data_IF_725254479004
#
_entry.id   IF_725254479004
#
_cell.length_a   1.000
_cell.length_b   1.000
_cell.length_c   1.000
_cell.angle_alpha   90.00
_cell.angle_beta   90.00
_cell.angle_gamma   90.00
#
_symmetry.space_group_name_H-M   'P 1'
#
loop_
_entity.id
_entity.type
_entity.pdbx_description
1 polymer ?
#
# COMPACT_ATOMS: atom_id res chain seq x y z
N UNK A 1 -39.11 -45.79 -31.53
CA UNK A 1 -40.09 -45.13 -30.84
C UNK A 1 -40.70 -44.75 -29.42
N UNK A 2 -40.91 -43.47 -29.55
CA UNK A 2 -41.58 -42.95 -28.37
C UNK A 2 -40.80 -42.53 -26.90
N UNK A 3 -40.71 -41.41 -27.04
CA UNK A 3 -40.39 -40.48 -25.57
C UNK A 3 -41.64 -40.89 -24.63
N UNK A 4 -41.27 -40.74 -23.20
CA UNK A 4 -41.54 -40.43 -21.96
C UNK A 4 -40.88 -39.67 -21.36
N UNK A 5 -40.82 -38.16 -21.02
CA UNK A 5 -40.48 -37.21 -20.06
C UNK A 5 -41.49 -37.90 -18.63
N UNK A 6 -40.82 -37.77 -17.78
CA UNK A 6 -41.04 -37.52 -16.05
C UNK A 6 -40.25 -36.53 -15.56
N UNK A 7 -40.82 -35.52 -14.86
CA UNK A 7 -40.65 -34.63 -14.30
C UNK A 7 -41.23 -34.59 -12.86
N UNK A 8 -39.92 -34.71 -12.11
CA UNK A 8 -40.80 -34.74 -10.75
C UNK A 8 -40.33 -33.85 -10.08
N UNK A 9 -40.76 -32.81 -9.68
CA UNK A 9 -41.07 -31.39 -8.93
C UNK A 9 -41.79 -31.38 -7.56
N UNK A 10 -41.37 -31.21 -5.88
CA UNK A 10 -41.71 -30.59 -4.59
C UNK A 10 -41.47 -31.94 -3.93
N UNK A 11 -41.13 -31.47 -2.95
CA UNK A 11 -41.72 -30.43 -1.74
C UNK A 11 -40.49 -30.62 -0.90
N UNK A 12 -40.26 -29.15 -0.68
CA UNK A 12 -39.35 -28.20 0.42
C UNK A 12 -40.01 -28.86 1.97
N UNK A 13 -39.34 -28.96 3.60
CA UNK A 13 -39.94 -28.79 4.48
C UNK A 13 -38.76 -29.14 5.45
N UNK A 14 -37.87 -27.85 5.89
CA UNK A 14 -37.36 -27.43 6.99
C UNK A 14 -37.47 -28.46 7.97
N UNK A 15 -36.02 -28.20 8.21
CA UNK A 15 -35.93 -27.91 10.15
C UNK A 15 -34.80 -29.15 10.45
N UNK A 16 -33.74 -29.22 10.60
CA UNK A 16 -32.89 -29.11 11.85
C UNK A 16 -31.59 -28.37 11.34
N UNK A 17 -31.35 -27.55 11.77
CA UNK A 17 -30.29 -26.38 12.11
C UNK A 17 -29.16 -26.89 13.58
N UNK A 18 -28.44 -27.49 13.48
CA UNK A 18 -27.16 -27.84 13.89
C UNK A 18 -26.43 -26.33 13.27
N UNK A 19 -26.58 -25.10 14.33
CA UNK A 19 -25.35 -24.30 14.00
C UNK A 19 -24.58 -24.19 14.87
N UNK A 20 -23.32 -25.13 14.33
CA UNK A 20 -21.91 -25.38 14.37
C UNK A 20 -21.22 -24.28 13.84
N UNK A 21 -21.82 -23.33 15.06
CA UNK A 21 -21.31 -21.60 15.49
C UNK A 21 -19.55 -22.07 15.59
N UNK A 22 -18.67 -22.85 14.82
CA UNK A 22 -17.45 -22.91 15.09
C UNK A 22 -16.30 -23.03 13.71
N UNK A 23 -16.56 -22.47 13.00
CA UNK A 23 -15.38 -22.28 11.85
C UNK A 23 -15.75 -21.51 10.90
N UNK A 24 -15.09 -20.12 12.09
CA UNK A 24 -14.77 -19.27 10.60
C UNK A 24 -13.01 -19.44 10.17
N UNK A 25 -13.47 -20.29 9.45
CA UNK A 25 -12.42 -20.20 8.27
C UNK A 25 -12.83 -19.71 6.35
N UNK A 26 -12.99 -17.98 6.96
CA UNK A 26 -12.90 -17.46 5.59
C UNK A 26 -11.63 -16.83 5.40
N UNK A 27 -10.98 -17.53 4.97
CA UNK A 27 -9.77 -17.54 3.96
C UNK A 27 -9.64 -16.29 3.78
N UNK A 28 -8.05 -15.24 4.07
CA UNK A 28 -7.92 -13.78 3.44
C UNK A 28 -7.88 -14.22 1.74
N UNK A 29 -9.13 -13.14 1.30
CA UNK A 29 -8.34 -14.06 -0.23
C UNK A 29 -7.81 -12.93 -1.12
N UNK A 30 -6.55 -12.56 -0.38
CA UNK A 30 -5.56 -11.54 -0.62
C UNK A 30 -4.69 -12.83 0.25
N UNK A 31 -4.83 -12.87 1.46
CA UNK A 31 -3.47 -13.40 1.68
C UNK A 31 -3.07 -15.42 1.72
N UNK A 32 -4.28 -15.54 1.58
CA UNK A 32 -4.33 -17.08 0.90
C UNK A 32 -3.65 -17.10 -0.50
N UNK A 33 -3.69 -16.33 -1.04
CA UNK A 33 -3.09 -16.33 -2.83
C UNK A 33 -1.59 -16.34 -2.67
N UNK A 34 -0.96 -16.99 -3.11
CA UNK A 34 0.23 -16.97 -3.34
C UNK A 34 1.22 -15.83 -3.64
N UNK A 35 2.05 -15.90 -2.82
CA UNK A 35 2.91 -14.78 -2.96
C UNK A 35 3.94 -14.86 -4.23
N UNK A 36 4.44 -13.62 -4.99
CA UNK A 36 4.99 -14.08 -6.13
C UNK A 36 6.27 -12.83 -6.00
N UNK A 37 7.48 -13.02 -5.57
CA UNK A 37 8.93 -12.56 -5.57
C UNK A 37 9.15 -11.99 -6.76
N UNK A 38 8.98 -10.15 -6.71
CA UNK A 38 9.66 -9.55 -7.79
C UNK A 38 10.79 -9.61 -8.39
N UNK A 39 11.11 -10.37 -9.14
CA UNK A 39 12.34 -10.77 -9.88
C UNK A 39 12.75 -9.93 -10.84
N UNK A 40 12.29 -8.70 -11.41
CA UNK A 40 13.27 -7.86 -11.73
C UNK A 40 12.49 -6.24 -11.36
N UNK A 41 12.71 -5.46 -11.32
CA UNK A 41 12.42 -3.82 -11.60
C UNK A 41 11.70 -3.27 -12.76
N UNK A 42 11.76 -4.39 -14.06
CA UNK A 42 10.89 -4.03 -15.02
C UNK A 42 9.52 -4.26 -15.00
N UNK A 43 9.17 -5.46 -13.86
CA UNK A 43 7.70 -6.24 -13.50
C UNK A 43 7.10 -4.76 -12.88
N UNK A 44 7.54 -3.38 -12.58
CA UNK A 44 7.08 -2.42 -12.27
C UNK A 44 6.62 -1.59 -12.88
N UNK A 45 5.61 -1.59 -13.69
CA UNK A 45 4.23 -0.77 -14.73
C UNK A 45 4.26 0.94 -14.01
N UNK A 46 4.49 1.79 -15.14
CA UNK A 46 4.76 2.82 -14.67
C UNK A 46 3.33 3.35 -14.23
N UNK A 47 3.39 4.56 -13.67
CA UNK A 47 2.30 5.46 -13.25
C UNK A 47 1.72 4.94 -11.82
N UNK A 48 0.16 5.55 -11.47
CA UNK A 48 -0.06 5.50 -10.46
C UNK A 48 -1.12 3.92 -9.79
N UNK A 49 -0.70 4.19 -8.07
CA UNK A 49 -0.91 2.56 -8.08
C UNK A 49 -1.99 2.89 -6.43
N UNK A 50 -3.13 2.92 -6.36
CA UNK A 50 -4.08 3.08 -5.36
C UNK A 50 -3.74 2.07 -4.18
N UNK A 51 -3.50 2.50 -2.97
CA UNK A 51 -3.82 1.88 -1.41
C UNK A 51 -5.12 1.25 -1.41
N UNK A 52 -4.62 -0.02 -1.41
CA UNK A 52 -6.09 -0.86 -0.67
C UNK A 52 -6.18 -1.75 0.52
N UNK A 53 -5.10 -1.95 1.07
CA UNK A 53 -4.96 -2.21 2.57
C UNK A 53 -3.70 -2.40 3.07
N UNK A 54 -3.73 -2.84 3.92
CA UNK A 54 -2.37 -3.42 4.99
C UNK A 54 -2.37 -4.53 5.51
N UNK A 55 -1.91 -5.44 5.68
CA UNK A 55 -1.67 -6.24 7.01
C UNK A 55 -0.62 -5.98 7.79
N UNK A 56 -0.69 -6.65 9.36
CA UNK A 56 -0.15 -6.30 10.66
C UNK A 56 -0.13 -7.68 10.96
N UNK A 57 0.83 -7.98 10.86
CA UNK A 57 2.08 -9.47 11.68
C UNK A 57 0.65 -10.34 11.27
N UNK A 58 0.17 -11.40 12.12
CA UNK A 58 -0.66 -12.25 11.87
C UNK A 58 -2.33 -12.30 11.46
N UNK A 59 -2.33 -10.96 11.65
CA UNK A 59 -4.24 -10.17 11.12
C UNK A 59 -4.15 -10.60 9.49
N UNK A 60 -5.61 -10.68 9.41
CA UNK A 60 -6.30 -10.80 8.12
C UNK A 60 -5.65 -9.44 7.31
N UNK A 61 -5.85 -8.66 6.29
CA UNK A 61 -5.82 -8.23 5.59
C UNK A 61 -6.68 -6.75 5.59
N UNK A 62 -6.57 -5.57 6.50
CA UNK A 62 -7.62 -4.71 6.85
C UNK A 62 -7.33 -4.01 5.36
N UNK A 63 -8.27 -4.55 4.28
CA UNK A 63 -8.97 -3.81 3.22
C UNK A 63 -9.15 -2.01 3.52
N UNK A 64 -9.04 -1.13 2.90
CA UNK A 64 -9.77 0.20 3.04
C UNK A 64 -10.93 0.08 2.57
N UNK A 65 -12.05 0.33 3.61
CA UNK A 65 -13.57 0.23 3.08
C UNK A 65 -14.10 1.79 2.24
N UNK A 66 -15.14 1.44 1.77
CA UNK A 66 -15.66 2.90 1.34
C UNK A 66 -15.84 4.00 1.90
N UNK A 67 -15.81 3.59 3.56
CA UNK A 67 -16.55 5.34 4.45
C UNK A 67 -15.48 5.58 4.49
N UNK A 68 -15.47 6.93 3.93
CA UNK A 68 -14.98 8.33 5.36
C UNK A 68 -13.24 8.01 5.50
N UNK A 69 -12.63 7.07 4.78
CA UNK A 69 -11.07 7.16 5.29
C UNK A 69 -9.85 8.07 4.37
N UNK A 70 -9.94 8.73 4.71
CA UNK A 70 -8.74 9.42 3.86
C UNK A 70 -7.26 8.46 3.15
N UNK A 71 -7.15 7.21 3.71
CA UNK A 71 -6.29 5.81 3.31
C UNK A 71 -6.84 5.72 1.98
N UNK A 72 -7.89 6.02 1.38
CA UNK A 72 -8.43 5.31 0.21
C UNK A 72 -7.48 6.40 -1.10
N UNK A 73 -7.48 7.80 -0.73
CA UNK A 73 -6.64 8.71 -1.75
C UNK A 73 -5.18 8.28 -1.27
N UNK A 74 -4.71 7.34 -0.38
CA UNK A 74 -3.59 7.09 -0.64
C UNK A 74 -2.57 6.55 -2.04
N UNK A 75 -1.66 6.88 -2.40
CA UNK A 75 -1.11 6.14 -3.77
C UNK A 75 0.40 6.20 -3.83
N UNK A 76 1.00 5.14 -4.51
CA UNK A 76 2.17 5.04 -5.05
C UNK A 76 2.35 5.51 -6.32
N UNK A 77 3.48 6.27 -6.78
CA UNK A 77 3.86 6.51 -8.31
C UNK A 77 5.05 5.71 -8.50
N UNK A 78 5.39 5.10 -9.36
CA UNK A 78 6.40 4.36 -10.20
C UNK A 78 7.17 5.32 -11.24
N UNK A 79 7.85 5.99 -11.35
CA UNK A 79 8.95 7.07 -12.40
C UNK A 79 9.60 6.05 -12.43
N UNK A 80 10.09 6.30 -14.23
CA UNK A 80 11.24 5.79 -14.71
C UNK A 80 12.40 6.95 -15.36
N UNK A 81 13.20 6.55 -15.86
CA UNK A 81 13.80 7.45 -16.51
C UNK A 81 13.39 7.68 -17.98
N UNK A 82 13.11 8.68 -18.41
CA UNK A 82 12.12 8.55 -19.68
C UNK A 82 13.11 8.21 -20.93
N UNK A 83 14.52 8.23 -20.94
CA UNK A 83 15.96 7.60 -21.92
C UNK A 83 16.36 5.92 -21.66
N UNK A 84 16.20 5.62 -20.39
CA UNK A 84 16.37 3.96 -20.48
C UNK A 84 15.65 3.04 -20.10
N UNK A 85 14.23 4.27 -19.50
CA UNK A 85 13.13 3.29 -19.10
C UNK A 85 13.71 2.36 -17.88
N UNK A 86 14.89 2.59 -17.24
CA UNK A 86 15.11 2.26 -15.94
C UNK A 86 14.27 2.72 -15.02
N UNK A 87 13.79 1.44 -13.31
CA UNK A 87 13.12 2.57 -12.32
C UNK A 87 13.89 3.83 -12.08
N UNK A 88 13.44 4.97 -11.95
CA UNK A 88 14.15 6.11 -11.53
C UNK A 88 13.83 6.28 -10.06
N UNK A 89 12.16 6.14 -9.50
CA UNK A 89 12.46 6.03 -8.37
C UNK A 89 10.66 5.99 -8.18
N UNK A 90 10.31 5.73 -6.73
CA UNK A 90 8.72 5.88 -6.42
C UNK A 90 8.40 6.95 -5.59
N UNK A 91 6.94 7.55 -5.81
CA UNK A 91 6.47 8.28 -4.43
C UNK A 91 5.44 7.71 -4.15
N UNK A 92 5.39 7.65 -2.38
CA UNK A 92 4.56 7.62 -1.66
C UNK A 92 3.67 9.15 -1.31
N UNK A 93 2.25 8.50 -1.19
CA UNK A 93 1.46 9.47 -0.73
C UNK A 93 0.72 9.16 0.47
N UNK A 94 0.51 9.75 1.78
CA UNK A 94 0.29 9.33 2.83
C UNK A 94 -0.83 10.41 3.32
N UNK A 95 -2.63 9.96 3.36
CA UNK A 95 -2.89 11.34 4.29
C UNK A 95 -3.30 10.29 5.27
N UNK A 96 -4.04 11.45 6.03
CA UNK A 96 -4.89 11.49 7.33
C UNK A 96 -5.93 12.65 7.74
N UNK A 97 -7.28 12.20 8.35
CA UNK A 97 -8.27 13.25 8.17
C UNK A 97 -7.36 14.40 9.23
N UNK A 98 -8.33 15.74 8.70
CA UNK A 98 -7.88 16.36 9.37
C UNK A 98 -9.16 17.78 9.68
N UNK A 99 -8.84 18.68 10.47
CA UNK A 99 -10.09 19.41 10.99
C UNK A 99 -9.58 21.03 9.92
N UNK A 100 -9.88 21.58 8.98
CA UNK A 100 -9.04 22.68 8.39
C UNK A 100 -10.72 23.76 8.06
N UNK A 101 -10.75 24.81 9.10
CA UNK A 101 -11.62 26.04 9.09
C UNK A 101 -12.96 25.27 9.01
N UNK A 102 -13.05 24.64 10.29
CA UNK A 102 -14.06 24.12 10.12
C UNK A 102 -14.64 22.54 9.89
N UNK A 103 -13.79 22.27 8.39
CA UNK A 103 -14.12 21.15 7.63
C UNK A 103 -13.17 20.15 7.99
N UNK A 104 -13.59 18.29 7.58
CA UNK A 104 -13.52 17.44 8.01
C UNK A 104 -12.37 17.48 6.25
N UNK A 105 -11.14 17.31 5.98
CA UNK A 105 -10.41 17.23 4.90
C UNK A 105 -9.01 15.94 5.01
N UNK A 106 -9.09 15.72 3.70
CA UNK A 106 -8.17 14.76 3.59
C UNK A 106 -6.30 15.46 3.34
N UNK A 107 -5.94 15.61 4.43
CA UNK A 107 -4.42 15.94 4.24
C UNK A 107 -3.30 15.11 4.20
N UNK A 108 -2.28 15.38 3.71
CA UNK A 108 -1.11 14.59 3.62
C UNK A 108 -0.42 14.76 4.50
N UNK A 109 0.62 13.41 4.84
CA UNK A 109 1.21 13.34 6.61
C UNK A 109 2.41 13.83 6.06
N UNK A 110 2.72 14.32 5.11
CA UNK A 110 3.50 14.58 4.71
C UNK A 110 4.04 15.96 4.15
N UNK A 111 5.17 17.01 4.52
CA UNK A 111 4.98 18.57 3.49
C UNK A 111 5.18 17.87 1.99
N UNK A 112 6.06 16.88 1.51
CA UNK A 112 5.97 16.40 0.27
C UNK A 112 6.20 14.82 -0.06
N UNK A 113 5.41 14.32 -0.81
CA UNK A 113 5.61 12.86 -1.05
C UNK A 113 6.77 12.23 -0.59
N UNK A 114 6.61 11.49 0.01
CA UNK A 114 7.82 10.02 0.51
C UNK A 114 8.70 9.28 -0.81
N UNK A 115 9.85 9.71 -0.51
CA UNK A 115 10.71 8.91 -1.99
C UNK A 115 11.35 7.85 -2.03
N UNK A 116 11.04 6.94 -2.29
CA UNK A 116 12.25 5.77 -3.04
C UNK A 116 13.17 5.93 -3.25
N UNK A 117 14.17 5.50 -3.88
CA UNK A 117 15.18 5.90 -4.86
C UNK A 117 16.85 5.07 -4.44
N UNK A 118 17.46 5.30 -5.31
CA UNK A 118 18.76 4.45 -4.96
C UNK A 118 18.29 2.71 -4.99
N UNK A 119 16.87 2.28 -6.43
CA UNK A 119 16.31 1.35 -6.06
C UNK A 119 17.27 0.20 -6.50
N UNK A 120 17.78 -1.19 -6.13
CA UNK A 120 18.40 -2.19 -6.22
C UNK A 120 17.28 -3.49 -5.97
N UNK A 121 17.29 -4.52 -7.24
CA UNK A 121 16.66 -5.63 -6.62
C UNK A 121 18.40 -6.42 -6.34
N UNK A 122 18.30 -6.75 -5.29
CA UNK A 122 19.42 -7.82 -4.95
C UNK A 122 19.45 -9.02 -4.59
N UNK A 123 17.91 -9.51 -4.78
CA UNK A 123 17.59 -10.78 -4.76
C UNK A 123 15.54 -10.38 -5.07
N UNK A 124 15.83 -11.68 -5.90
CA UNK A 124 14.20 -12.31 -6.10
C UNK A 124 13.43 -11.66 -4.70
N UNK A 125 12.28 -10.65 -4.72
CA UNK A 125 11.65 -10.21 -3.61
C UNK A 125 12.21 -9.63 -2.55
N UNK A 126 13.36 -9.22 -2.94
CA UNK A 126 14.10 -8.60 -1.97
C UNK A 126 14.91 -6.72 -2.73
N UNK A 127 14.02 -5.58 -2.56
CA UNK A 127 14.79 -4.43 -2.76
C UNK A 127 15.51 -3.63 -2.28
N UNK A 128 16.90 -3.75 -2.12
CA UNK A 128 17.71 -2.65 -1.59
C UNK A 128 17.14 -0.88 -1.53
N UNK A 129 17.07 0.20 -0.73
CA UNK A 129 16.22 1.44 -1.15
C UNK A 129 16.65 2.25 0.02
N UNK A 130 16.76 3.47 -0.34
CA UNK A 130 17.11 4.85 0.14
C UNK A 130 15.69 5.72 0.38
N UNK A 131 14.59 6.21 1.47
CA UNK A 131 13.80 6.29 1.58
C UNK A 131 13.89 7.75 2.18
N UNK A 132 13.13 8.68 2.19
CA UNK A 132 13.49 10.16 2.15
C UNK A 132 12.03 11.07 2.18
N UNK A 133 11.94 11.57 3.11
CA UNK A 133 11.09 12.52 3.34
C UNK A 133 11.57 14.22 3.08
N UNK A 134 10.62 15.00 2.37
CA UNK A 134 11.25 16.24 1.63
C UNK A 134 10.74 17.28 2.77
N UNK A 135 11.18 18.26 3.11
CA UNK A 135 10.39 19.68 4.02
C UNK A 135 11.40 20.54 3.11
N UNK A 136 10.71 22.32 3.77
CA UNK A 136 11.11 23.36 3.69
C UNK A 136 12.15 23.54 4.57
N UNK A 137 13.53 23.91 4.83
CA UNK A 137 14.26 24.45 5.60
C UNK A 137 14.06 25.99 5.38
N UNK A 138 13.39 26.62 6.66
CA UNK A 138 13.89 28.32 6.72
C UNK A 138 15.12 28.78 6.46
N UNK A 139 15.68 29.53 5.47
CA UNK A 139 16.94 30.27 5.40
C UNK A 139 16.91 31.70 6.77
N UNK A 140 17.54 31.93 6.81
CA UNK A 140 17.70 32.94 7.16
C UNK A 140 19.20 33.96 6.81
N UNK A 141 19.11 35.25 7.09
CA UNK A 141 20.18 36.51 6.33
C UNK A 141 21.40 35.90 7.67
N UNK A 142 22.14 36.79 7.18
CA UNK A 142 23.70 36.37 7.93
C UNK A 142 23.35 37.26 9.54
N UNK A 143 22.15 38.21 9.71
CA UNK A 143 21.81 38.22 11.09
C UNK A 143 21.02 37.01 12.00
N UNK A 144 20.90 35.73 11.60
CA UNK A 144 20.32 34.78 12.13
C UNK A 144 19.17 34.82 12.34
N UNK A 145 18.36 36.18 11.87
CA UNK A 145 16.84 36.58 12.73
C UNK A 145 15.84 36.59 11.33
N UNK A 146 16.28 37.26 10.41
CA UNK A 146 16.02 37.73 9.30
C UNK A 146 15.47 36.57 8.57
N UNK A 147 14.05 36.45 8.00
CA UNK A 147 13.86 34.75 7.52
C UNK A 147 14.24 35.24 5.86
N UNK A 148 15.12 34.81 5.03
CA UNK A 148 15.33 35.16 3.95
C UNK A 148 14.54 33.53 2.83
N UNK A 149 13.72 33.32 2.80
CA UNK A 149 12.88 32.36 1.79
C UNK A 149 13.32 31.05 2.67
N UNK A 150 12.50 29.99 1.58
CA UNK A 150 12.46 28.84 2.01
C UNK A 150 13.97 28.36 0.97
N UNK A 151 14.53 26.82 1.63
CA UNK A 151 15.67 25.95 0.55
C UNK A 151 14.61 24.21 0.73
N UNK A 152 14.54 23.69 -0.07
CA UNK A 152 14.07 22.39 -0.50
C UNK A 152 14.99 21.91 0.01
N UNK A 153 15.03 20.35 1.14
CA UNK A 153 15.94 19.79 1.57
C UNK A 153 15.46 18.24 2.00
N UNK A 154 15.63 17.02 1.84
CA UNK A 154 15.69 15.44 1.78
C UNK A 154 16.31 15.32 3.00
N UNK A 155 16.03 14.61 3.90
CA UNK A 155 15.94 13.42 4.83
C UNK A 155 16.16 12.15 4.91
N UNK A 156 17.08 11.31 5.22
CA UNK A 156 16.84 10.08 5.19
C UNK A 156 15.93 9.24 6.21
N UNK A 157 15.21 9.05 5.93
CA UNK A 157 13.98 7.77 6.77
C UNK A 157 14.22 6.62 7.48
N UNK A 158 14.57 6.08 5.97
CA UNK A 158 15.22 4.19 6.37
C UNK A 158 15.76 4.02 5.07
N UNK A 159 16.92 3.55 5.48
CA UNK A 159 18.08 2.79 4.33
C UNK A 159 18.05 1.46 4.45
N UNK A 160 18.02 0.40 4.03
CA UNK A 160 17.89 -0.77 3.86
C UNK A 160 17.03 -1.84 2.76
N UNK A 161 17.04 -2.95 3.09
CA UNK A 161 16.06 -3.51 2.07
C UNK A 161 14.79 -4.37 2.74
N UNK A 162 13.95 -3.97 1.80
CA UNK A 162 12.35 -4.69 1.66
C UNK A 162 12.17 -5.38 1.18
N UNK A 163 10.75 -6.19 1.21
CA UNK A 163 10.47 -6.75 1.10
C UNK A 163 9.58 -6.80 -0.01
N UNK A 164 9.74 -6.97 -1.79
CA UNK A 164 8.60 -6.60 -2.78
C UNK A 164 7.87 -7.79 -3.60
N UNK A 165 6.64 -7.12 -4.25
CA UNK A 165 6.63 -8.58 -5.03
C UNK A 165 5.00 -8.03 -5.46
N UNK A 166 4.11 -9.36 -5.95
CA UNK A 166 3.02 -9.30 -6.13
C UNK A 166 2.37 -10.46 -5.15
N UNK A 167 1.28 -10.17 -5.04
CA UNK A 167 -0.06 -11.35 -4.64
C UNK A 167 -1.41 -10.72 -4.42
N UNK A 168 -2.17 -11.78 -5.14
CA UNK A 168 -2.98 -11.95 -5.48
C UNK A 168 -3.51 -10.45 -7.02
N UNK A 169 -2.47 -10.86 -7.31
CA UNK A 169 -2.51 -9.46 -8.60
C UNK A 169 -2.21 -8.00 -7.59
N UNK A 170 -1.65 -8.10 -6.74
CA UNK A 170 -1.84 -6.36 -5.79
C UNK A 170 -0.02 -6.45 -5.82
N UNK A 171 0.19 -5.10 -6.23
CA UNK A 171 1.61 -5.00 -5.67
C UNK A 171 1.92 -4.80 -4.02
N UNK A 172 2.68 -5.28 -3.56
CA UNK A 172 2.71 -5.96 -2.00
C UNK A 172 4.03 -5.32 -1.73
N UNK A 173 4.20 -4.33 -0.50
CA UNK A 173 5.46 -3.62 -0.09
C UNK A 173 5.55 -3.81 1.25
N UNK A 174 7.16 -4.00 1.85
CA UNK A 174 6.82 -4.14 3.43
C UNK A 174 7.29 -2.77 3.72
N UNK A 175 5.92 -2.13 5.02
CA UNK A 175 6.08 -0.84 5.17
C UNK A 175 7.37 -0.47 5.85
N UNK A 176 8.00 0.22 4.69
CA UNK A 176 8.67 1.59 5.48
C UNK A 176 8.14 2.64 5.22
N UNK A 177 7.13 2.52 4.59
CA UNK A 177 6.55 3.86 4.10
C UNK A 177 5.46 4.32 4.75
N UNK A 178 4.63 4.03 5.42
CA UNK A 178 3.52 4.77 5.74
C UNK A 178 3.98 5.44 7.12
N UNK A 179 3.06 6.17 8.26
CA UNK A 179 3.19 6.41 9.31
C UNK A 179 3.42 5.38 10.48
N UNK A 180 2.79 4.22 10.58
CA UNK A 180 2.43 3.21 11.38
C UNK A 180 4.10 3.21 12.35
N UNK A 181 3.71 3.36 13.66
CA UNK A 181 4.55 2.80 14.35
C UNK A 181 4.88 1.17 14.99
N UNK A 182 5.90 0.43 14.18
CA UNK A 182 5.50 -0.90 14.49
C UNK A 182 6.59 -1.34 15.44
N UNK A 183 5.97 -2.67 16.05
CA UNK A 183 6.50 -3.34 17.06
C UNK A 183 8.27 -4.23 17.11
N UNK A 184 8.57 -4.18 17.78
CA UNK A 184 9.67 -5.45 17.36
C UNK A 184 9.69 -6.24 16.68
N UNK A 185 10.36 -6.61 15.29
CA UNK A 185 9.73 -7.92 14.69
C UNK A 185 8.70 -7.95 13.92
N UNK A 186 7.93 -6.89 13.88
CA UNK A 186 6.50 -6.80 13.22
C UNK A 186 6.79 -6.77 11.60
N UNK A 187 6.17 -7.48 11.01
CA UNK A 187 6.16 -7.66 9.63
C UNK A 187 4.96 -6.98 9.49
N UNK A 188 4.83 -5.81 8.38
CA UNK A 188 3.59 -5.19 8.03
C UNK A 188 3.87 -5.02 6.46
N UNK A 189 2.90 -5.09 5.32
CA UNK A 189 2.81 -5.22 4.58
C UNK A 189 1.74 -4.22 3.76
N UNK A 190 2.00 -2.99 3.07
CA UNK A 190 1.02 -2.66 2.24
C UNK A 190 0.60 -3.08 0.83
N UNK A 191 -0.31 -3.21 0.27
CA UNK A 191 -0.80 -3.39 -0.68
C UNK A 191 -1.17 -2.38 -1.60
N UNK A 192 -0.89 -1.72 -2.98
CA UNK A 192 -1.67 -1.38 -4.31
C UNK A 192 -2.38 -2.11 -5.29
N UNK A 193 -3.03 -1.26 -5.88
CA UNK A 193 -3.87 -1.78 -7.26
C UNK A 193 -2.97 -0.71 -8.55
N UNK A 194 -2.72 -1.47 -9.37
CA UNK A 194 -2.55 -0.55 -10.54
C UNK A 194 -3.86 0.22 -10.87
N UNK A 195 -3.66 1.57 -11.27
CA UNK A 195 -4.66 2.29 -11.72
C UNK A 195 -4.56 2.35 -13.51
#
# INVERSE_FOLDING_TARGET
MKKIIAILVGSIALASCSSDDNKSSSDDPIFSQPYEELKSLDELAVGKYAYIGNKIGDRKVGVVGETSNCKRVDYLVVHRNPTTSVLDSLTYNNFRLDKIEGRLECMSIFEFPRLLQKNELVRSGYMRTSIEDGYLKQLYKDDGKTKDGKKYERKDYFKGEIEIGFQAGYLRIEDRLSDYKRLKDEKVYLYFKKL
#
